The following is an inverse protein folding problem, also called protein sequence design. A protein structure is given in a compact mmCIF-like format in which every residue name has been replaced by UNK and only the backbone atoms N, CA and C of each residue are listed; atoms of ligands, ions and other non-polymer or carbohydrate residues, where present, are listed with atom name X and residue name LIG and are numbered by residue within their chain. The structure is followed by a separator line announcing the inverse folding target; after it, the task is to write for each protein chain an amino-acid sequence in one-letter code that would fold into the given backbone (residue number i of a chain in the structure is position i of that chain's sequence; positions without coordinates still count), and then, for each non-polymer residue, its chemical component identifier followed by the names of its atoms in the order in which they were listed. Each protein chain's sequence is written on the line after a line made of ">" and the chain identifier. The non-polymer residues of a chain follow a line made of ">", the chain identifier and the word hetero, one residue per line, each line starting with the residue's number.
data_IF_926382819844
#
_entry.id   IF_926382819844
#
_cell.length_a   1.000
_cell.length_b   1.000
_cell.length_c   1.000
_cell.angle_alpha   90.00
_cell.angle_beta   90.00
_cell.angle_gamma   90.00
#
_symmetry.space_group_name_H-M   'P 1'
#
loop_
_entity.id
_entity.type
_entity.pdbx_description
1 polymer ?
#
# COMPACT_ATOMS: atom_id res chain seq x y z
N UNK A 1 41.84 6.98 -5.48
CA UNK A 1 41.27 7.10 -6.86
C UNK A 1 42.34 7.01 -7.85
N UNK A 2 42.33 6.12 -8.72
CA UNK A 2 43.60 5.84 -9.72
C UNK A 2 42.62 6.63 -11.30
N UNK A 3 43.55 7.60 -11.74
CA UNK A 3 43.28 7.89 -12.79
C UNK A 3 44.22 7.75 -13.96
N UNK A 4 44.03 7.21 -15.09
CA UNK A 4 44.43 6.54 -16.61
C UNK A 4 44.19 7.12 -17.31
N UNK A 5 44.79 8.15 -17.89
CA UNK A 5 44.77 9.59 -18.88
C UNK A 5 46.24 9.27 -19.80
N UNK A 6 45.34 9.04 -21.01
CA UNK A 6 46.30 9.14 -22.29
C UNK A 6 46.58 10.45 -22.85
N UNK A 7 47.69 11.48 -22.97
CA UNK A 7 47.17 12.89 -23.88
C UNK A 7 48.76 12.58 -24.82
N UNK A 8 48.15 12.19 -25.88
CA UNK A 8 49.14 12.43 -27.11
C UNK A 8 48.93 14.13 -27.89
N UNK A 9 50.26 14.28 -27.50
CA UNK A 9 50.12 15.61 -28.11
C UNK A 9 51.47 15.43 -29.41
N UNK A 10 51.00 15.87 -30.95
CA UNK A 10 51.67 16.51 -31.73
C UNK A 10 51.91 17.47 -32.23
N UNK A 11 53.23 17.83 -31.49
CA UNK A 11 53.73 19.63 -31.71
C UNK A 11 54.53 19.22 -33.15
N UNK A 12 53.83 20.04 -34.03
CA UNK A 12 54.57 20.20 -35.43
C UNK A 12 55.73 21.57 -35.08
N UNK A 13 56.92 21.08 -34.89
CA UNK A 13 58.07 22.41 -35.01
C UNK A 13 58.82 21.83 -36.07
N UNK A 14 58.83 23.11 -37.24
CA UNK A 14 59.94 22.56 -38.29
C UNK A 14 61.57 22.36 -37.19
N UNK A 15 62.10 21.21 -37.14
CA UNK A 15 63.13 21.18 -37.41
C UNK A 15 63.39 20.06 -37.71
N UNK A 16 64.23 19.79 -39.09
CA UNK A 16 65.12 18.60 -39.84
C UNK A 16 64.89 17.26 -39.40
N UNK A 17 64.45 16.71 -38.59
CA UNK A 17 64.49 15.54 -38.06
C UNK A 17 63.44 14.63 -37.20
N UNK A 18 62.74 14.15 -37.85
CA UNK A 18 60.88 13.81 -37.62
C UNK A 18 61.39 12.45 -36.52
N UNK A 19 61.34 13.04 -34.83
CA UNK A 19 61.30 11.83 -34.09
C UNK A 19 60.48 11.95 -33.42
N UNK A 20 59.27 11.21 -33.69
CA UNK A 20 58.20 10.50 -32.78
C UNK A 20 58.49 10.47 -31.69
N UNK A 21 58.70 11.53 -30.51
CA UNK A 21 58.46 10.96 -28.82
C UNK A 21 57.24 10.62 -28.34
N UNK A 22 56.93 8.89 -27.79
CA UNK A 22 55.82 8.83 -27.45
C UNK A 22 55.89 8.75 -26.13
N UNK A 23 56.38 9.72 -25.15
CA UNK A 23 55.79 10.13 -23.33
C UNK A 23 54.53 9.55 -22.72
N UNK A 24 54.72 7.79 -22.20
CA UNK A 24 53.76 7.31 -21.03
C UNK A 24 54.14 7.45 -19.87
N UNK A 25 53.16 8.24 -18.61
CA UNK A 25 52.93 8.94 -17.44
C UNK A 25 52.19 8.05 -16.73
N UNK A 26 53.06 6.76 -16.10
CA UNK A 26 52.21 6.39 -15.14
C UNK A 26 52.72 7.50 -13.56
N UNK A 27 51.55 7.47 -13.02
CA UNK A 27 51.58 7.67 -11.87
C UNK A 27 50.58 7.31 -10.64
N UNK A 28 50.83 6.77 -9.58
CA UNK A 28 49.62 7.02 -7.98
C UNK A 28 50.09 7.93 -7.07
N UNK A 29 49.08 8.19 -6.93
CA UNK A 29 49.03 9.74 -5.99
C UNK A 29 47.91 9.06 -4.76
N UNK A 30 48.56 9.43 -3.70
CA UNK A 30 48.44 8.94 -2.66
C UNK A 30 47.94 10.07 -1.87
N UNK A 31 46.86 10.74 -1.58
CA UNK A 31 46.71 11.88 -0.83
C UNK A 31 45.72 11.42 0.42
N UNK A 32 46.78 11.66 1.38
CA UNK A 32 46.17 11.46 2.82
C UNK A 32 46.04 13.20 4.08
N UNK A 33 44.78 13.27 3.89
CA UNK A 33 44.37 14.33 4.72
C UNK A 33 45.35 14.42 6.13
N UNK A 34 46.05 15.03 6.40
CA UNK A 34 47.28 14.99 7.88
C UNK A 34 45.92 15.54 8.77
N UNK A 35 45.09 16.74 8.38
CA UNK A 35 44.33 17.78 9.63
C UNK A 35 43.13 18.08 8.69
N UNK A 36 41.89 18.00 8.90
CA UNK A 36 40.85 17.99 8.44
C UNK A 36 40.16 18.84 8.96
N UNK A 37 40.71 19.93 10.18
CA UNK A 37 39.71 20.81 11.12
C UNK A 37 38.40 19.94 11.44
N UNK A 38 38.20 18.92 12.00
CA UNK A 38 37.53 18.03 12.45
C UNK A 38 36.55 17.14 11.66
N UNK A 39 36.35 17.78 10.51
CA UNK A 39 35.47 17.24 9.50
C UNK A 39 35.30 15.73 8.97
N UNK A 40 36.26 15.45 9.46
CA UNK A 40 36.12 13.24 9.51
C UNK A 40 35.39 13.26 10.51
N UNK A 41 35.35 13.18 12.04
CA UNK A 41 34.72 13.42 13.45
C UNK A 41 33.72 13.56 12.80
N UNK A 42 33.47 14.97 12.12
CA UNK A 42 32.08 15.49 12.25
C UNK A 42 30.97 14.59 10.98
N UNK A 43 31.93 13.72 9.89
CA UNK A 43 31.13 12.85 9.37
C UNK A 43 31.08 11.50 9.82
N UNK A 44 32.00 11.14 10.51
CA UNK A 44 31.65 10.26 11.42
C UNK A 44 30.44 10.11 12.27
N UNK A 45 29.86 11.13 13.14
CA UNK A 45 29.26 10.91 14.05
C UNK A 45 27.71 11.60 13.24
N UNK A 46 27.93 12.18 11.82
CA UNK A 46 26.87 12.58 10.82
C UNK A 46 26.86 11.08 10.44
N UNK A 47 27.41 9.85 9.69
CA UNK A 47 26.91 8.65 9.53
C UNK A 47 26.58 7.69 10.56
N UNK A 48 26.60 8.03 12.11
CA UNK A 48 26.59 6.97 12.78
C UNK A 48 24.68 7.86 13.39
N UNK A 49 24.50 9.35 13.09
CA UNK A 49 23.07 9.35 13.43
C UNK A 49 21.78 9.26 12.11
N UNK A 50 22.51 9.14 11.28
CA UNK A 50 21.81 8.70 9.98
C UNK A 50 21.67 6.94 9.96
N UNK A 51 22.69 6.10 10.30
CA UNK A 51 22.18 4.79 10.51
C UNK A 51 21.41 4.64 11.75
N UNK A 52 21.40 5.15 12.78
CA UNK A 52 19.98 5.10 13.93
C UNK A 52 19.15 5.72 13.50
N UNK A 53 18.93 6.98 12.67
CA UNK A 53 17.92 7.13 12.19
C UNK A 53 17.15 6.50 11.23
N UNK A 54 17.98 5.44 10.47
CA UNK A 54 17.57 4.95 9.64
C UNK A 54 17.27 2.96 10.17
N UNK A 55 17.64 3.04 11.39
CA UNK A 55 17.45 1.96 12.49
C UNK A 55 16.01 2.51 12.67
N UNK A 56 15.62 2.95 12.98
CA UNK A 56 13.95 3.66 13.74
C UNK A 56 13.50 4.27 12.58
N UNK A 57 13.58 4.23 11.11
CA UNK A 57 12.60 4.00 10.70
C UNK A 57 12.10 2.81 9.77
N UNK A 58 12.88 2.10 10.19
CA UNK A 58 12.60 0.48 9.85
C UNK A 58 11.77 -0.19 10.79
N UNK A 59 11.76 0.39 12.43
CA UNK A 59 11.25 -0.06 13.13
C UNK A 59 9.66 0.74 13.35
N UNK A 60 9.38 1.61 12.64
CA UNK A 60 8.66 2.52 12.48
C UNK A 60 7.53 2.07 11.30
N UNK A 61 8.59 1.30 9.97
CA UNK A 61 7.81 0.67 9.04
C UNK A 61 6.96 -0.89 9.68
N UNK A 62 8.02 -1.51 10.17
CA UNK A 62 7.55 -2.78 11.03
C UNK A 62 6.48 -2.35 11.84
N UNK A 63 6.24 -1.78 12.74
CA UNK A 63 4.88 -1.21 13.30
C UNK A 63 3.84 -0.69 12.62
N UNK A 64 4.40 0.29 11.52
CA UNK A 64 3.13 0.49 10.62
C UNK A 64 2.17 -0.58 10.26
N UNK A 65 3.03 -1.59 10.01
CA UNK A 65 2.82 -2.64 8.70
C UNK A 65 1.95 -3.54 9.66
N UNK A 66 2.29 -4.05 10.05
CA UNK A 66 1.65 -4.76 11.72
C UNK A 66 0.37 -4.02 12.55
N UNK A 67 0.23 -2.99 12.29
CA UNK A 67 -0.86 -2.02 12.92
C UNK A 67 -1.83 -2.36 11.43
N UNK A 68 -1.44 -1.71 10.46
CA UNK A 68 -2.41 -2.00 9.12
C UNK A 68 -2.52 -3.41 9.20
N UNK A 69 -1.74 -4.22 9.23
CA UNK A 69 -2.38 -5.85 9.07
C UNK A 69 -3.61 -6.29 10.03
N UNK A 70 -3.21 -5.73 11.00
CA UNK A 70 -4.24 -6.01 12.56
C UNK A 70 -5.49 -5.31 12.21
N UNK A 71 -5.29 -4.05 11.81
CA UNK A 71 -6.71 -3.20 11.35
C UNK A 71 -7.57 -3.87 10.33
N UNK A 72 -6.54 -4.45 9.59
CA UNK A 72 -7.64 -4.81 8.18
C UNK A 72 -8.15 -6.09 8.33
N UNK A 73 -7.56 -7.45 9.34
CA UNK A 73 -8.04 -7.95 9.95
C UNK A 73 -9.35 -8.19 10.52
N UNK A 74 -9.49 -6.94 11.98
CA UNK A 74 -10.61 -6.73 12.59
C UNK A 74 -11.45 -6.21 11.75
N UNK A 75 -11.51 -5.20 10.33
CA UNK A 75 -12.83 -4.34 9.81
C UNK A 75 -13.06 -5.88 8.64
N UNK A 76 -12.75 -6.91 8.45
CA UNK A 76 -12.74 -8.29 7.84
C UNK A 76 -14.16 -9.13 8.98
N UNK A 77 -13.44 -9.18 10.48
CA UNK A 77 -14.48 -9.87 11.17
C UNK A 77 -15.56 -9.29 11.43
N UNK A 78 -15.25 -7.69 11.85
CA UNK A 78 -16.28 -7.11 11.68
C UNK A 78 -17.36 -6.62 10.32
N UNK A 79 -17.01 -7.16 9.14
CA UNK A 79 -17.50 -7.03 7.91
C UNK A 79 -18.66 -8.39 8.24
N UNK A 80 -18.13 -9.19 8.28
CA UNK A 80 -18.42 -10.64 8.46
C UNK A 80 -19.69 -10.87 9.44
N UNK A 81 -19.63 -10.24 10.63
CA UNK A 81 -20.27 -10.41 11.58
C UNK A 81 -21.62 -9.31 11.02
N UNK A 82 -21.51 -8.12 10.71
CA UNK A 82 -22.49 -7.04 10.01
C UNK A 82 -22.92 -7.75 8.93
N UNK A 83 -22.68 -8.63 8.25
CA UNK A 83 -23.34 -9.48 7.28
C UNK A 83 -24.24 -10.50 7.88
N UNK A 84 -23.82 -11.47 8.62
CA UNK A 84 -24.71 -11.75 9.64
C UNK A 84 -25.77 -11.58 9.74
N UNK A 85 -25.45 -9.98 10.77
CA UNK A 85 -27.16 -9.44 11.37
C UNK A 85 -27.63 -8.92 10.41
N UNK A 86 -27.45 -8.12 8.95
CA UNK A 86 -28.15 -7.72 8.29
C UNK A 86 -29.10 -8.86 7.59
N UNK A 87 -28.84 -10.31 6.84
CA UNK A 87 -29.13 -10.86 6.65
C UNK A 87 -30.41 -11.58 7.76
N UNK A 88 -29.94 -11.42 8.85
CA UNK A 88 -31.35 -11.58 9.93
C UNK A 88 -32.06 -10.64 10.12
N UNK A 89 -31.72 -8.93 10.00
CA UNK A 89 -32.71 -8.09 9.77
C UNK A 89 -33.05 -8.21 8.69
N UNK A 90 -33.02 -8.99 7.18
CA UNK A 90 -33.59 -8.88 5.85
C UNK A 90 -34.72 -9.51 6.83
N UNK A 91 -34.52 -10.95 6.99
CA UNK A 91 -35.67 -11.93 7.39
C UNK A 91 -36.60 -10.95 8.18
N UNK A 92 -36.38 -10.47 9.36
CA UNK A 92 -37.09 -9.59 9.58
C UNK A 92 -38.03 -8.46 9.76
N UNK A 93 -37.11 -8.05 8.37
CA UNK A 93 -37.77 -7.01 7.69
C UNK A 93 -39.22 -7.53 6.80
N UNK A 94 -38.62 -8.77 6.09
CA UNK A 94 -39.56 -9.82 5.19
C UNK A 94 -40.75 -9.90 6.02
N UNK A 95 -40.66 -10.64 7.17
CA UNK A 95 -42.11 -11.25 8.26
C UNK A 95 -42.61 -9.46 8.15
N UNK A 96 -41.77 -8.92 8.79
CA UNK A 96 -42.81 -7.76 9.24
C UNK A 96 -43.43 -6.99 7.69
N UNK A 97 -42.97 -7.13 6.74
CA UNK A 97 -43.65 -6.21 5.78
C UNK A 97 -45.03 -7.31 5.44
N UNK A 98 -44.89 -8.59 5.19
CA UNK A 98 -45.94 -9.66 5.27
C UNK A 98 -47.23 -9.54 6.41
N UNK A 99 -46.51 -9.32 7.60
CA UNK A 99 -47.45 -8.97 8.74
C UNK A 99 -48.46 -7.97 8.49
N UNK A 100 -47.56 -6.93 8.03
CA UNK A 100 -48.41 -5.46 7.94
C UNK A 100 -49.57 -5.42 6.57
N UNK A 101 -48.75 -6.40 5.52
CA UNK A 101 -49.74 -6.54 4.51
C UNK A 101 -51.09 -7.77 5.18
N UNK A 102 -50.77 -8.24 5.49
CA UNK A 102 -52.06 -9.16 6.15
C UNK A 102 -52.55 -8.44 6.84
N UNK A 103 -52.00 -7.21 7.59
CA UNK A 103 -52.93 -7.05 8.75
C UNK A 103 -54.07 -5.55 7.91
N UNK A 104 -53.26 -5.24 6.21
CA UNK A 104 -54.07 -4.26 5.83
C UNK A 104 -55.29 -5.02 4.95
N UNK A 105 -54.99 -6.03 4.44
CA UNK A 105 -56.16 -7.42 3.99
C UNK A 105 -57.08 -7.15 4.87
N UNK A 106 -57.09 -7.36 6.10
CA UNK A 106 -58.09 -7.50 6.91
C UNK A 106 -58.80 -6.13 7.47
N UNK A 107 -58.62 -5.27 7.17
CA UNK A 107 -58.73 -3.80 7.33
C UNK A 107 -58.11 -3.20 8.87
N UNK A 108 -57.49 -4.24 9.71
CA UNK A 108 -56.46 -3.54 11.20
C UNK A 108 -55.29 -2.62 10.93
N UNK A 109 -54.52 -2.66 9.63
CA UNK A 109 -53.75 -1.88 9.43
C UNK A 109 -53.80 -0.89 8.24
N UNK A 110 -53.61 0.05 8.08
CA UNK A 110 -53.09 1.25 6.68
C UNK A 110 -52.56 1.38 5.79
N UNK A 111 -52.51 1.75 4.97
CA UNK A 111 -51.34 1.63 3.45
C UNK A 111 -49.88 2.11 3.78
N UNK A 112 -50.30 3.36 5.11
CA UNK A 112 -49.00 4.13 5.25
C UNK A 112 -48.19 2.78 5.78
N UNK A 113 -48.64 1.97 6.61
CA UNK A 113 -47.68 0.81 7.29
C UNK A 113 -47.63 0.06 6.33
N UNK A 114 -47.64 -0.82 5.25
CA UNK A 114 -47.09 -1.60 4.36
C UNK A 114 -46.24 -0.58 3.90
N UNK A 115 -46.16 0.65 3.20
CA UNK A 115 -45.32 1.25 2.63
C UNK A 115 -44.01 1.31 3.28
N UNK A 116 -44.11 1.49 4.86
CA UNK A 116 -42.83 1.79 5.58
C UNK A 116 -42.21 0.64 5.96
N UNK A 117 -42.97 -0.64 5.96
CA UNK A 117 -42.47 -1.61 6.20
C UNK A 117 -41.75 -2.38 4.76
N UNK A 118 -42.29 -1.82 3.45
CA UNK A 118 -41.61 -1.99 2.46
C UNK A 118 -40.21 -1.12 2.29
N UNK A 119 -40.89 0.25 2.77
CA UNK A 119 -39.31 1.13 2.43
C UNK A 119 -38.21 0.47 3.20
N UNK A 120 -38.74 -0.08 4.42
CA UNK A 120 -37.52 -0.78 5.38
C UNK A 120 -36.96 -1.87 5.19
N UNK A 121 -37.80 -2.78 4.15
CA UNK A 121 -36.81 -3.96 3.39
C UNK A 121 -36.36 -3.68 2.18
N UNK A 122 -36.16 -2.54 1.88
CA UNK A 122 -35.31 -2.15 0.53
C UNK A 122 -34.16 -1.51 0.85
N UNK A 123 -34.73 -0.75 2.43
CA UNK A 123 -33.45 -0.36 3.63
C UNK A 123 -32.46 -1.23 3.42
N UNK A 124 -33.12 -2.43 3.95
CA UNK A 124 -32.20 -3.49 4.68
C UNK A 124 -31.49 -4.20 3.48
N UNK A 125 -32.17 -4.34 2.08
CA UNK A 125 -31.82 -5.17 0.85
C UNK A 125 -30.44 -4.23 0.26
N UNK A 126 -30.39 -2.86 0.09
CA UNK A 126 -29.32 -2.13 -0.14
C UNK A 126 -28.11 -1.94 1.25
N UNK A 127 -28.34 -2.20 2.44
CA UNK A 127 -27.42 -2.04 3.38
C UNK A 127 -26.68 -3.41 3.82
N UNK A 128 -27.40 -4.53 3.52
CA UNK A 128 -26.60 -5.89 3.29
C UNK A 128 -25.88 -5.89 1.96
N UNK A 129 -26.37 -5.52 0.81
CA UNK A 129 -25.23 -5.53 -0.43
C UNK A 129 -24.12 -4.48 0.01
N UNK A 130 -24.43 -3.53 -0.07
CA UNK A 130 -23.05 -2.34 0.46
C UNK A 130 -22.06 -3.06 2.04
N UNK A 131 -22.70 -3.97 2.28
CA UNK A 131 -21.76 -4.61 3.76
C UNK A 131 -21.17 -6.10 3.19
N UNK A 132 -21.66 -6.32 2.00
CA UNK A 132 -21.28 -7.92 1.29
C UNK A 132 -20.11 -6.75 0.43
N UNK A 133 -20.29 -5.76 -0.48
CA UNK A 133 -19.17 -5.87 -0.87
C UNK A 133 -18.29 -4.90 -0.18
N UNK A 134 -18.25 -3.85 1.14
CA UNK A 134 -17.16 -4.01 1.98
C UNK A 134 -16.47 -4.78 2.51
N UNK A 135 -16.98 -6.08 3.20
CA UNK A 135 -16.83 -7.21 3.60
C UNK A 135 -15.45 -7.55 2.48
N UNK A 136 -15.55 -7.97 0.86
CA UNK A 136 -14.96 -8.09 0.09
C UNK A 136 -13.71 -7.58 0.01
N UNK A 137 -13.71 -6.32 -0.20
CA UNK A 137 -13.02 -5.04 -0.10
C UNK A 137 -11.98 -4.82 1.20
N UNK A 138 -12.49 -5.05 2.07
CA UNK A 138 -12.02 -5.27 3.30
C UNK A 138 -10.61 -6.49 3.27
N UNK A 139 -11.28 -7.37 2.57
CA UNK A 139 -10.49 -9.05 2.37
C UNK A 139 -9.37 -8.82 1.68
N UNK A 140 -9.57 -8.00 0.25
CA UNK A 140 -8.66 -7.84 -0.45
C UNK A 140 -7.35 -6.57 0.04
N UNK A 141 -8.06 -5.89 1.09
CA UNK A 141 -6.93 -4.73 1.85
C UNK A 141 -6.10 -5.56 3.06
N UNK A 142 -6.95 -6.60 3.15
CA UNK A 142 -5.95 -7.56 4.60
C UNK A 142 -4.97 -8.35 3.70
N UNK A 143 -5.11 -8.60 2.29
CA UNK A 143 -4.06 -9.53 1.59
C UNK A 143 -3.20 -8.40 1.09
N UNK A 144 -3.30 -7.11 0.69
CA UNK A 144 -2.70 -6.43 0.26
C UNK A 144 -1.94 -5.75 1.28
N UNK A 145 -2.27 -5.69 2.76
CA UNK A 145 -1.46 -5.32 3.78
C UNK A 145 -0.64 -6.39 4.05
N UNK A 146 -0.53 -7.90 4.17
CA UNK A 146 0.13 -8.80 4.37
C UNK A 146 0.82 -8.82 3.31
N UNK A 147 0.95 -8.62 2.42
CA UNK A 147 1.70 -8.77 0.83
C UNK A 147 1.59 -10.13 0.17
N UNK A 148 0.62 -10.41 0.23
CA UNK A 148 -0.24 -11.84 -0.52
C UNK A 148 -1.24 -11.48 -1.33
N UNK A 149 -1.55 -10.55 -1.96
CA UNK A 149 -2.45 -10.33 -2.56
C UNK A 149 -2.08 -10.31 -3.99
N UNK A 150 -3.02 -11.60 -4.93
CA UNK A 150 -2.63 -11.90 -5.92
C UNK A 150 -3.10 -11.79 -7.15
N UNK A 151 -2.94 -11.66 -8.46
CA UNK A 151 -4.08 -11.48 -9.66
C UNK A 151 -5.16 -12.65 -9.70
N UNK A 152 -4.90 -13.59 -9.25
CA UNK A 152 -5.58 -14.91 -8.55
C UNK A 152 -7.10 -14.37 -7.72
N UNK A 153 -6.34 -13.47 -6.98
CA UNK A 153 -7.95 -13.36 -5.72
C UNK A 153 -8.43 -12.03 -6.58
N UNK A 154 -8.52 -11.36 -7.27
CA UNK A 154 -9.23 -10.30 -8.25
C UNK A 154 -9.79 -11.29 -8.80
N UNK A 155 -9.34 -11.48 -9.89
CA UNK A 155 -9.81 -13.04 -10.73
C UNK A 155 -11.22 -13.74 -10.06
N UNK A 156 -11.12 -13.96 -8.62
CA UNK A 156 -12.01 -14.36 -7.43
C UNK A 156 -13.23 -14.10 -7.40
N UNK A 157 -12.66 -12.52 -7.04
CA UNK A 157 -14.27 -11.67 -6.88
C UNK A 157 -14.53 -10.76 -8.21
N UNK A 158 -14.34 -10.56 -9.25
CA UNK A 158 -14.53 -10.55 -10.35
C UNK A 158 -15.64 -11.84 -10.86
N UNK A 159 -15.28 -12.90 -10.37
CA UNK A 159 -15.86 -14.42 -11.12
C UNK A 159 -17.30 -14.26 -10.23
N UNK A 160 -17.37 -13.84 -8.92
CA UNK A 160 -18.51 -13.49 -7.60
C UNK A 160 -19.54 -12.20 -7.99
N UNK A 161 -18.97 -11.45 -8.88
CA UNK A 161 -19.26 -10.23 -9.36
C UNK A 161 -20.41 -10.17 -10.56
N UNK A 162 -20.10 -10.97 -11.05
CA UNK A 162 -20.23 -11.38 -12.38
C UNK A 162 -21.96 -12.17 -12.30
N UNK A 163 -22.98 -11.53 -12.81
CA UNK A 163 -24.03 -11.69 -12.69
C UNK A 163 -24.42 -13.27 -13.38
#
# INVERSE_FOLDING_TARGET
>A
MASYGWISQTGSQLTTAGANLTTGTFGLQLGLPLYAGGAISSREREAAAIFEKSRQDLENARRSAALATRQSYLAVINGVAQVGALEQALVSSQSALDSNKLGYEVGVRINIDVLNAQQQLFSTRRDLAVARYNTITNHLRLKSAAGSLREEDLELVNRALAP
#
